data_IF_603762322661
#
_entry.id   IF_603762322661
#
_cell.length_a   1.000
_cell.length_b   1.000
_cell.length_c   1.000
_cell.angle_alpha   90.00
_cell.angle_beta   90.00
_cell.angle_gamma   90.00
#
_symmetry.space_group_name_H-M   'P 1'
#
loop_
_entity.id
_entity.type
_entity.pdbx_description
1 polymer ?
#
# COMPACT_ATOMS: atom_id res chain seq x y z
N UNK A 1 -7.53 13.34 14.25
CA UNK A 1 -7.24 14.40 14.24
C UNK A 1 -6.13 14.46 13.48
N UNK A 2 -5.12 14.66 12.29
CA UNK A 2 -4.07 14.82 12.25
C UNK A 2 -3.50 16.24 12.43
N UNK A 3 -2.79 15.90 13.36
CA UNK A 3 -1.79 17.57 13.70
C UNK A 3 -1.27 17.88 12.53
N UNK A 4 -1.86 19.08 11.69
CA UNK A 4 -0.65 19.15 10.59
C UNK A 4 0.85 20.06 11.08
N UNK A 5 0.86 20.73 12.48
CA UNK A 5 2.13 21.05 12.83
C UNK A 5 2.88 20.77 13.60
N UNK A 6 3.15 19.32 13.61
CA UNK A 6 3.98 18.32 14.82
C UNK A 6 5.49 18.70 13.46
N UNK A 7 6.27 19.19 14.02
CA UNK A 7 7.85 19.30 13.04
C UNK A 7 8.18 18.33 13.36
N UNK A 8 7.76 17.70 13.98
CA UNK A 8 8.67 15.80 14.47
C UNK A 8 8.59 15.23 12.99
N UNK A 9 7.30 15.00 12.41
CA UNK A 9 6.96 14.42 11.44
C UNK A 9 7.56 14.99 9.92
N UNK A 10 7.39 16.53 10.11
CA UNK A 10 8.03 17.36 9.01
C UNK A 10 9.43 17.09 9.19
N UNK A 11 10.06 17.29 9.78
CA UNK A 11 12.13 16.61 10.07
C UNK A 11 12.24 15.54 9.54
N UNK A 12 11.60 14.31 10.28
CA UNK A 12 11.67 13.06 10.02
C UNK A 12 11.69 12.16 7.94
N UNK A 13 10.43 13.20 7.72
CA UNK A 13 10.90 13.00 6.05
C UNK A 13 11.48 14.13 5.84
N UNK A 14 11.31 14.86 5.98
CA UNK A 14 13.06 16.47 5.44
C UNK A 14 14.48 15.47 5.47
N UNK A 15 14.84 15.27 6.74
CA UNK A 15 16.55 14.66 7.02
C UNK A 15 16.25 13.49 6.32
N UNK A 16 15.34 12.30 6.01
CA UNK A 16 15.62 11.11 5.56
C UNK A 16 15.45 11.13 3.44
N UNK A 17 14.11 12.09 3.17
CA UNK A 17 13.91 12.57 2.12
C UNK A 17 15.04 12.84 0.57
N UNK A 18 16.10 12.66 1.33
CA UNK A 18 17.56 13.31 0.76
C UNK A 18 18.12 12.20 -0.65
N UNK A 19 17.19 12.06 -1.03
CA UNK A 19 17.61 11.89 -2.75
C UNK A 19 15.93 11.81 -3.74
N UNK A 20 15.85 12.75 -4.36
CA UNK A 20 14.61 13.04 -5.34
C UNK A 20 15.33 12.15 -6.27
N UNK A 21 15.26 11.18 -6.34
CA UNK A 21 15.81 10.45 -7.44
C UNK A 21 14.20 10.44 -9.03
N UNK A 22 13.79 11.78 -9.51
CA UNK A 22 12.36 11.76 -10.16
C UNK A 22 12.82 11.61 -11.28
N UNK A 23 14.08 11.35 -11.56
CA UNK A 23 14.37 10.82 -13.36
C UNK A 23 15.01 9.17 -13.29
N UNK A 24 13.68 8.27 -14.43
CA UNK A 24 13.77 7.04 -14.29
C UNK A 24 13.05 6.16 -13.72
N UNK A 25 12.23 6.52 -13.14
CA UNK A 25 11.44 6.19 -12.13
C UNK A 25 9.95 4.98 -13.05
N UNK A 26 9.73 3.78 -12.28
CA UNK A 26 9.43 2.83 -13.29
C UNK A 26 7.54 3.43 -13.26
N UNK A 27 7.14 3.43 -12.31
CA UNK A 27 6.14 4.13 -11.36
C UNK A 27 6.10 5.59 -11.42
N UNK A 28 5.13 6.23 -12.56
CA UNK A 28 4.26 7.85 -12.64
C UNK A 28 3.88 8.67 -10.81
N UNK A 29 3.08 7.46 -9.95
CA UNK A 29 2.85 7.86 -8.94
C UNK A 29 3.61 7.87 -7.80
N UNK A 30 5.03 7.22 -8.13
CA UNK A 30 6.16 7.72 -6.82
C UNK A 30 6.39 8.89 -6.63
N UNK A 31 6.19 9.66 -5.23
CA UNK A 31 6.53 11.03 -5.38
C UNK A 31 7.70 11.36 -4.47
N UNK A 32 8.13 9.90 -3.44
CA UNK A 32 9.60 10.12 -3.42
C UNK A 32 10.08 8.38 -3.42
N UNK A 33 10.77 8.23 -3.58
CA UNK A 33 11.62 7.12 -3.51
C UNK A 33 12.84 6.70 -2.06
N UNK A 34 12.35 5.71 -1.30
CA UNK A 34 13.17 5.28 -0.17
C UNK A 34 13.29 3.97 -0.49
N UNK A 35 14.58 3.43 -0.49
CA UNK A 35 15.12 2.24 -0.76
C UNK A 35 15.80 1.90 0.52
N UNK A 36 14.68 1.46 1.54
CA UNK A 36 15.28 0.41 2.77
C UNK A 36 15.22 -1.38 1.78
N UNK A 37 16.44 -1.18 2.01
CA UNK A 37 17.07 -2.95 1.55
C UNK A 37 16.64 -3.56 2.61
N UNK A 38 15.35 -4.37 1.64
CA UNK A 38 15.25 -5.57 2.13
C UNK A 38 16.39 -6.54 1.81
N UNK A 39 16.06 -7.34 3.76
CA UNK A 39 17.26 -8.48 3.23
C UNK A 39 16.92 -9.47 2.18
N UNK A 40 18.28 -10.02 1.49
CA UNK A 40 17.82 -10.93 0.31
C UNK A 40 17.32 -12.19 1.03
N UNK A 41 16.06 -11.98 0.03
CA UNK A 41 15.29 -13.94 0.84
C UNK A 41 14.27 -13.37 1.60
N UNK A 42 13.91 -12.24 2.07
CA UNK A 42 13.17 -11.79 3.43
C UNK A 42 11.61 -12.03 2.59
N UNK A 43 11.30 -11.06 1.64
CA UNK A 43 9.97 -11.75 0.54
C UNK A 43 9.67 -13.07 0.48
N UNK A 44 10.79 -14.10 0.25
CA UNK A 44 10.63 -15.41 0.03
C UNK A 44 10.41 -16.09 1.52
N UNK A 45 10.79 -15.83 2.24
CA UNK A 45 10.56 -15.94 3.82
C UNK A 45 9.24 -15.98 4.49
N UNK A 46 8.31 -14.38 3.61
CA UNK A 46 7.25 -14.53 4.20
C UNK A 46 6.21 -14.42 3.19
N UNK A 47 6.08 -15.24 2.05
CA UNK A 47 5.25 -15.53 1.59
C UNK A 47 5.26 -17.37 1.89
N UNK A 48 6.13 -17.71 2.61
CA UNK A 48 6.84 -19.08 2.87
C UNK A 48 6.07 -19.14 4.10
N UNK A 49 6.29 -17.84 4.78
CA UNK A 49 5.32 -18.04 6.50
C UNK A 49 4.38 -17.45 6.71
N UNK A 50 3.54 -16.95 5.54
CA UNK A 50 2.29 -16.55 5.86
C UNK A 50 1.43 -17.59 4.59
N UNK A 51 1.94 -18.68 3.49
CA UNK A 51 1.50 -19.12 2.90
C UNK A 51 0.57 -18.30 1.54
N UNK A 52 1.30 -17.32 0.96
CA UNK A 52 1.45 -16.48 -0.15
C UNK A 52 1.74 -16.59 -0.90
N UNK A 53 1.43 -16.51 -1.97
CA UNK A 53 2.36 -15.46 -3.32
C UNK A 53 2.56 -14.15 -3.88
N UNK A 54 3.51 -12.86 -4.14
CA UNK A 54 3.17 -11.87 -4.40
C UNK A 54 3.07 -12.03 -6.13
N UNK A 55 1.96 -11.22 -6.62
CA UNK A 55 2.22 -10.79 -7.95
C UNK A 55 3.66 -9.98 -8.19
N UNK A 56 4.16 -10.52 -9.25
CA UNK A 56 5.66 -10.01 -10.38
C UNK A 56 5.81 -8.90 -9.93
N UNK A 57 4.73 -7.52 -10.30
CA UNK A 57 4.81 -6.30 -9.97
C UNK A 57 4.91 -5.96 -8.76
N UNK A 58 4.42 -6.46 -8.03
CA UNK A 58 4.09 -5.95 -6.93
C UNK A 58 5.52 -6.31 -5.62
N UNK A 59 5.97 -7.65 -5.97
CA UNK A 59 6.92 -8.01 -5.73
C UNK A 59 8.49 -7.15 -5.97
N UNK A 60 8.62 -7.04 -7.41
CA UNK A 60 9.10 -5.75 -7.60
C UNK A 60 9.38 -4.20 -7.46
N UNK A 61 8.28 -3.85 -7.20
CA UNK A 61 8.02 -2.84 -6.39
C UNK A 61 8.61 -2.40 -4.70
N UNK A 62 8.00 -3.56 -4.06
CA UNK A 62 8.87 -3.99 -2.86
C UNK A 62 10.75 -4.00 -2.97
N UNK A 63 11.29 -4.73 -3.73
CA UNK A 63 12.50 -4.74 -4.30
C UNK A 63 12.96 -3.65 -4.45
N UNK A 64 12.72 -2.49 -5.44
CA UNK A 64 13.10 -1.58 -5.54
C UNK A 64 12.57 -0.13 -5.09
N UNK A 65 10.88 0.05 -4.33
CA UNK A 65 10.33 1.21 -3.61
C UNK A 65 9.32 0.82 -2.24
N UNK A 66 10.24 -0.07 -1.61
CA UNK A 66 9.34 -0.42 -0.30
C UNK A 66 9.92 0.78 0.80
N UNK A 67 8.80 1.12 1.16
CA UNK A 67 8.75 2.69 1.80
C UNK A 67 8.91 3.65 1.30
N UNK A 68 8.75 3.88 -0.37
CA UNK A 68 8.40 5.12 -1.16
C UNK A 68 7.23 5.45 -1.02
N UNK A 69 7.19 6.86 -0.83
CA UNK A 69 5.73 7.72 -0.94
C UNK A 69 5.18 7.82 -1.82
N UNK A 70 4.14 7.64 -2.48
CA UNK A 70 3.06 7.86 -3.53
C UNK A 70 2.30 8.84 -3.06
N UNK A 71 2.40 9.11 -4.68
CA UNK A 71 1.07 10.63 -4.91
C UNK A 71 -0.20 9.72 -4.57
N UNK A 72 -0.77 10.50 -3.63
CA UNK A 72 -2.50 9.93 -3.88
C UNK A 72 -3.09 9.84 -5.16
N UNK A 73 -4.00 8.69 -5.51
CA UNK A 73 -4.45 8.66 -6.43
C UNK A 73 -5.77 7.79 -6.27
N UNK A 74 -7.07 8.85 -6.79
CA UNK A 74 -8.34 9.08 -6.99
C UNK A 74 -8.66 8.45 -8.48
N UNK A 75 -9.72 7.37 -7.95
CA UNK A 75 -10.40 6.80 -9.05
C UNK A 75 -12.13 6.01 -8.67
N UNK A 76 -12.47 5.71 -9.74
CA UNK A 76 -13.79 5.04 -9.80
C UNK A 76 -14.23 3.70 -10.02
N UNK A 77 -14.28 2.68 -8.67
CA UNK A 77 -14.45 1.57 -9.09
C UNK A 77 -15.47 1.12 -8.27
N UNK A 78 -16.52 0.37 -9.49
CA UNK A 78 -18.33 -0.30 -8.81
C UNK A 78 -18.85 0.58 -8.64
N UNK A 79 -18.67 1.91 -9.52
CA UNK A 79 -19.34 3.24 -8.82
C UNK A 79 -19.02 3.69 -7.25
N UNK A 80 -18.10 3.35 -6.59
CA UNK A 80 -17.92 4.34 -5.65
C UNK A 80 -15.75 4.54 -5.73
N UNK A 81 -16.12 5.51 -5.07
CA UNK A 81 -14.73 6.73 -4.69
C UNK A 81 -13.69 5.91 -3.86
N UNK A 82 -12.39 5.12 -4.70
CA UNK A 82 -11.67 5.23 -4.53
C UNK A 82 -9.95 5.70 -4.33
N UNK A 83 -9.25 6.26 -2.79
CA UNK A 83 -8.46 6.66 -2.50
C UNK A 83 -7.32 6.12 -2.44
N UNK A 84 -6.16 5.59 -2.93
CA UNK A 84 -5.38 4.69 -2.28
C UNK A 84 -3.90 6.18 -2.42
N UNK A 85 -3.65 6.48 -0.56
CA UNK A 85 -2.72 7.37 -0.20
C UNK A 85 -1.50 6.75 -0.12
N UNK A 86 -1.73 5.38 0.53
CA UNK A 86 -0.06 4.23 0.61
C UNK A 86 0.43 3.07 0.17
N UNK A 87 1.08 2.73 -0.46
CA UNK A 87 1.63 1.33 -0.15
C UNK A 87 2.35 1.24 0.93
N UNK A 88 1.61 0.16 1.63
CA UNK A 88 2.16 -0.50 3.07
C UNK A 88 4.00 -1.07 2.51
N UNK A 89 4.77 -0.62 3.40
CA UNK A 89 6.35 -0.95 3.74
C UNK A 89 5.71 -2.51 4.07
N UNK A 90 7.32 -3.31 3.44
CA UNK A 90 6.82 -4.93 3.99
C UNK A 90 7.01 -5.42 5.36
N UNK A 91 8.14 -5.10 5.76
CA UNK A 91 8.39 -4.46 7.56
C UNK A 91 8.33 -3.95 8.05
N UNK A 92 8.92 -2.68 7.90
CA UNK A 92 9.25 -0.87 8.60
C UNK A 92 7.90 -1.07 9.29
N UNK A 93 8.17 0.30 10.05
CA UNK A 93 6.97 0.83 10.68
C UNK A 93 5.94 0.15 11.37
N UNK A 94 4.62 0.92 11.58
CA UNK A 94 4.04 0.64 13.10
C UNK A 94 2.73 -0.37 12.48
N UNK A 95 2.66 -0.22 10.59
CA UNK A 95 2.00 -0.61 10.07
C UNK A 95 2.14 -1.07 8.81
N UNK A 96 3.58 -2.04 8.90
CA UNK A 96 3.91 -2.53 7.98
C UNK A 96 2.57 -4.27 7.17
N UNK A 97 3.39 -4.54 6.43
CA UNK A 97 2.17 -5.58 5.89
C UNK A 97 2.47 -6.79 6.44
N UNK A 98 3.73 -7.12 7.15
CA UNK A 98 4.27 -8.16 7.90
C UNK A 98 3.24 -8.07 9.77
N UNK A 99 2.98 -6.94 10.00
CA UNK A 99 2.64 -6.46 10.98
C UNK A 99 0.99 -6.56 10.91
N UNK A 100 0.53 -5.90 9.92
CA UNK A 100 -0.65 -5.96 9.64
C UNK A 100 -1.42 -7.79 9.50
N UNK A 101 -0.75 -8.43 9.04
CA UNK A 101 -1.15 -10.02 8.65
C UNK A 101 -0.59 -10.39 9.96
N UNK A 102 0.50 -10.08 10.54
CA UNK A 102 0.64 -10.92 12.49
C UNK A 102 -0.85 -10.14 13.09
N UNK A 103 -0.91 -9.23 13.29
CA UNK A 103 -2.13 -8.34 14.22
C UNK A 103 -3.70 -8.53 13.10
N UNK A 104 -3.85 -9.42 12.10
CA UNK A 104 -5.34 -10.38 11.56
C UNK A 104 -5.39 -10.94 12.39
N UNK A 105 -4.98 -11.93 13.09
CA UNK A 105 -5.74 -13.10 13.86
C UNK A 105 -6.40 -12.16 14.99
N UNK A 106 -6.79 -11.38 15.34
CA UNK A 106 -7.79 -10.41 16.25
C UNK A 106 -8.32 -9.68 15.67
N UNK A 107 -8.22 -9.80 14.09
CA UNK A 107 -9.61 -8.99 13.27
C UNK A 107 -10.37 -9.93 12.69
N UNK A 108 -11.29 -9.43 12.19
CA UNK A 108 -12.48 -10.14 11.16
C UNK A 108 -12.04 -9.91 10.08
N UNK A 109 -10.38 -10.16 9.66
CA UNK A 109 -10.01 -10.24 8.55
C UNK A 109 -9.44 -11.79 7.47
N UNK A 110 -10.25 -12.46 6.89
CA UNK A 110 -10.58 -13.62 6.55
C UNK A 110 -8.52 -14.11 5.91
N UNK A 111 -7.66 -14.79 6.40
CA UNK A 111 -6.41 -15.16 5.97
C UNK A 111 -6.06 -14.85 4.73
N UNK A 112 -6.97 -14.94 3.49
CA UNK A 112 -6.88 -14.92 2.32
C UNK A 112 -6.67 -13.74 1.82
N UNK A 113 -6.68 -12.37 2.59
CA UNK A 113 -6.52 -11.31 2.14
C UNK A 113 -5.45 -10.71 2.60
N UNK A 114 -4.39 -10.13 1.79
CA UNK A 114 -3.42 -9.43 2.30
C UNK A 114 -3.48 -8.30 2.33
N UNK A 115 -3.24 -7.41 3.21
CA UNK A 115 -2.86 -5.95 3.53
C UNK A 115 -1.88 -5.26 2.90
N UNK A 116 -2.00 -4.17 1.72
CA UNK A 116 -0.98 -3.49 0.69
C UNK A 116 -1.13 -2.36 0.46
N UNK A 117 -2.25 -1.98 0.99
CA UNK A 117 -2.42 -0.28 0.35
C UNK A 117 -3.39 0.06 1.45
N UNK A 118 -3.33 1.71 1.83
CA UNK A 118 -4.46 2.40 2.76
C UNK A 118 -4.74 3.51 2.04
N UNK A 119 -5.89 4.18 2.63
CA UNK A 119 -6.15 5.82 2.25
C UNK A 119 -6.11 6.41 3.77
N UNK A 120 -6.03 7.82 3.18
CA UNK A 120 -5.93 8.93 4.09
C UNK A 120 -6.77 8.58 5.57
N UNK A 121 -7.93 7.75 5.38
CA UNK A 121 -9.10 7.53 6.65
C UNK A 121 -8.70 6.05 7.12
N UNK A 122 -7.83 5.47 6.97
CA UNK A 122 -6.94 4.57 7.28
C UNK A 122 -7.91 2.91 7.15
N UNK A 123 -8.48 3.26 6.05
CA UNK A 123 -9.54 1.84 5.08
C UNK A 123 -7.82 1.19 4.42
N UNK A 124 -8.24 -0.29 4.34
CA UNK A 124 -6.86 -1.13 4.15
C UNK A 124 -7.07 -1.26 2.71
N UNK A 125 -6.33 -2.05 2.10
CA UNK A 125 -6.80 -2.70 0.63
C UNK A 125 -6.12 -3.71 0.63
N UNK A 126 -6.61 -4.82 -0.28
CA UNK A 126 -6.31 -6.26 0.01
C UNK A 126 -5.76 -7.17 -0.91
N UNK A 127 -4.49 -7.53 -1.46
CA UNK A 127 -4.54 -8.47 -2.01
C UNK A 127 -5.15 -9.71 -1.86
N UNK A 128 -5.94 -10.49 -3.07
CA UNK A 128 -6.61 -11.81 -2.45
C UNK A 128 -5.95 -12.81 -3.43
N UNK A 129 -5.48 -14.39 -2.40
CA UNK A 129 -4.84 -15.23 -2.58
C UNK A 129 -5.48 -16.10 -3.27
N UNK A 130 -6.66 -15.73 -3.57
CA UNK A 130 -7.92 -16.77 -4.69
C UNK A 130 -8.03 -16.43 -5.89
N UNK A 131 -7.48 -14.96 -6.22
CA UNK A 131 -7.76 -14.83 -7.59
C UNK A 131 -6.98 -13.91 -7.75
N UNK A 132 -5.96 -13.15 -6.83
CA UNK A 132 -5.06 -12.11 -7.22
C UNK A 132 -5.99 -10.78 -7.47
N UNK A 133 -6.89 -10.70 -7.00
CA UNK A 133 -7.92 -9.53 -7.39
C UNK A 133 -7.51 -8.58 -6.26
N UNK A 134 -7.92 -7.28 -6.54
CA UNK A 134 -7.63 -6.08 -5.29
C UNK A 134 -9.12 -5.80 -4.35
N UNK A 135 -9.24 -5.66 -3.32
CA UNK A 135 -10.47 -5.98 -2.69
C UNK A 135 -10.58 -4.37 -1.24
N UNK A 136 -11.52 -4.28 -0.98
CA UNK A 136 -11.93 -3.24 0.54
C UNK A 136 -13.13 -3.48 0.83
N UNK A 137 -13.07 -2.75 1.33
CA UNK A 137 -14.14 -2.55 2.55
C UNK A 137 -15.51 -1.96 1.89
N UNK A 138 -16.94 -2.03 1.28
CA UNK A 138 -17.70 -1.14 0.62
C UNK A 138 -17.92 -0.05 1.40
N UNK A 139 -18.04 -0.96 2.58
CA UNK A 139 -18.11 0.73 3.82
C UNK A 139 -17.21 1.24 4.62
N UNK A 140 -17.18 2.36 4.38
CA UNK A 140 -15.85 3.49 5.26
C UNK A 140 -15.67 3.61 6.68
N UNK A 141 -16.66 2.63 7.28
CA UNK A 141 -16.81 2.96 8.96
C UNK A 141 -15.74 1.67 9.78
N UNK A 142 -15.20 1.26 8.82
CA UNK A 142 -14.30 -0.35 8.89
C UNK A 142 -12.81 0.13 8.91
N UNK A 143 -12.09 0.69 9.41
CA UNK A 143 -10.37 1.41 9.49
C UNK A 143 -9.81 -0.25 9.88
N UNK A 144 -10.45 -1.11 10.16
CA UNK A 144 -9.41 -2.59 10.59
C UNK A 144 -11.05 -3.71 10.25
N UNK A 145 -10.51 -4.13 8.76
CA UNK A 145 -11.38 -5.44 8.29
C UNK A 145 -12.24 -5.52 7.35
N UNK A 146 -12.62 -6.33 6.21
CA UNK A 146 -13.16 -6.29 5.19
C UNK A 146 -14.48 -7.25 5.60
N UNK A 147 -15.13 -6.86 5.87
CA UNK A 147 -16.90 -7.15 6.00
C UNK A 147 -18.09 -7.65 5.11
N UNK A 148 -17.82 -6.44 4.44
CA UNK A 148 -18.49 -6.19 2.89
C UNK A 148 -17.37 -6.14 1.69
N UNK A 149 -16.47 -7.78 1.24
CA UNK A 149 -15.62 -6.76 0.36
C UNK A 149 -16.27 -6.50 -1.09
N UNK A 150 -15.89 -5.83 -1.65
CA UNK A 150 -15.71 -5.00 -2.49
C UNK A 150 -14.67 -5.45 -3.81
N UNK A 151 -13.96 -5.84 -4.67
CA UNK A 151 -13.30 -6.32 -5.77
C UNK A 151 -13.16 -4.67 -6.37
N UNK A 152 -12.10 -4.05 -6.49
CA UNK A 152 -11.56 -2.75 -7.05
C UNK A 152 -10.97 -3.05 -8.32
N UNK A 153 -9.85 -4.37 -8.49
CA UNK A 153 -9.45 -4.42 -9.74
C UNK A 153 -9.35 -5.87 -9.48
N UNK A 154 -9.09 -6.72 -11.11
CA UNK A 154 -8.55 -7.82 -11.45
C UNK A 154 -6.97 -8.42 -11.20
N UNK A 155 -6.25 -7.45 -10.92
CA UNK A 155 -4.67 -7.50 -10.50
C UNK A 155 -4.18 -6.07 -10.10
N UNK A 156 -2.65 -6.29 -9.51
CA UNK A 156 -2.11 -5.33 -9.28
C UNK A 156 -1.54 -4.76 -10.38
N UNK A 157 -1.63 -5.51 -11.38
CA UNK A 157 -0.96 -4.94 -12.83
C UNK A 157 -1.50 -3.58 -12.82
N UNK A 158 -3.25 -4.21 -12.95
CA UNK A 158 -4.57 -3.19 -13.85
C UNK A 158 -5.00 -2.19 -12.47
N UNK A 159 -4.29 -2.34 -11.37
CA UNK A 159 -4.38 -1.31 -10.21
C UNK A 159 -3.63 -0.43 -10.49
N UNK A 160 -1.74 -0.82 -10.49
CA UNK A 160 -0.83 0.22 -11.22
C UNK A 160 -0.93 0.78 -12.28
N UNK A 161 -1.91 0.43 -13.09
CA UNK A 161 -2.23 0.90 -14.42
C UNK A 161 -3.17 2.15 -13.94
N UNK A 162 -3.90 1.73 -13.52
CA UNK A 162 -5.06 2.65 -12.98
C UNK A 162 -4.75 3.96 -12.33
N UNK A 163 -4.21 3.27 -11.68
CA UNK A 163 -3.12 4.67 -10.38
C UNK A 163 -2.08 5.97 -10.89
N UNK A 164 -1.39 5.12 -11.96
CA UNK A 164 -0.87 6.05 -13.27
C UNK A 164 -1.26 7.03 -13.79
N UNK A 165 -2.91 6.42 -14.25
CA UNK A 165 -3.76 7.57 -14.83
C UNK A 165 -4.23 8.60 -14.27
N UNK A 166 -4.71 8.49 -12.65
CA UNK A 166 -5.53 9.01 -11.28
C UNK A 166 -4.39 9.88 -10.44
N UNK A 167 -3.50 10.20 -10.68
CA UNK A 167 -2.52 10.73 -9.91
C UNK A 167 -2.86 11.95 -9.50
N UNK A 168 -3.14 12.30 -8.14
CA UNK A 168 -3.75 13.94 -7.59
C UNK A 168 -2.31 14.28 -6.70
N UNK A 169 -1.75 15.68 -7.81
CA UNK A 169 -0.17 16.34 -7.04
C UNK A 169 -1.02 17.19 -6.26
N UNK A 170 -1.22 16.89 -4.78
CA UNK A 170 -1.61 18.20 -3.37
C UNK A 170 -0.38 19.03 -3.77
N UNK A 171 -0.09 20.48 -4.09
CA UNK A 171 0.88 21.32 -3.58
C UNK A 171 0.72 21.97 -2.37
N UNK A 172 1.45 21.65 -1.51
CA UNK A 172 1.49 22.14 -0.07
C UNK A 172 2.07 23.60 -0.29
#
# INVERSE_FOLDING_TARGET
MFDKENPYWANFFRDRCLEKKTEGLKYKFLKYTYVSELEEGYLDELQEKYDFVYPDILREYYENYNESVIETCEFVANGKEIMIYNILSVKYGNESVEECIRNQKNKLIPKYYIPFARDVEGRFFYLSKKDSGIYTDINKEYCFGIKHPMKISDSVEELFDVMERNIKTYEF
#
